data_IF_363103333848
#
_entry.id   IF_363103333848
#
_cell.length_a   1.000
_cell.length_b   1.000
_cell.length_c   1.000
_cell.angle_alpha   90.00
_cell.angle_beta   90.00
_cell.angle_gamma   90.00
#
_symmetry.space_group_name_H-M   'P 1'
#
loop_
_entity.id
_entity.type
_entity.pdbx_description
1 polymer ?
#
# COMPACT_ATOMS: atom_id res chain seq x y z
N UNK A 1 42.93 11.29 11.88
CA UNK A 1 42.70 10.63 13.46
C UNK A 1 41.18 11.72 13.52
N UNK A 2 39.94 10.76 13.97
CA UNK A 2 38.91 11.35 14.09
C UNK A 2 38.88 12.46 15.38
N UNK A 3 39.02 13.49 16.05
CA UNK A 3 39.15 13.57 17.19
C UNK A 3 37.61 12.95 18.09
N UNK A 4 38.39 12.82 18.92
CA UNK A 4 37.64 11.68 19.81
C UNK A 4 36.54 12.91 20.66
N UNK A 5 35.34 13.06 20.15
CA UNK A 5 34.25 14.42 20.88
C UNK A 5 33.74 13.42 22.10
N UNK A 6 34.49 13.71 23.32
CA UNK A 6 34.25 13.00 24.60
C UNK A 6 32.66 13.52 24.89
N UNK A 7 32.22 14.68 25.19
CA UNK A 7 30.76 15.10 25.06
C UNK A 7 29.40 14.96 23.83
N UNK A 8 30.13 14.09 22.62
CA UNK A 8 29.03 13.94 21.47
C UNK A 8 29.21 12.54 22.00
N UNK A 9 30.09 11.56 22.28
CA UNK A 9 30.41 10.08 22.55
C UNK A 9 28.89 9.57 23.56
N UNK A 10 29.26 10.82 24.89
CA UNK A 10 28.25 10.70 25.95
C UNK A 10 26.89 10.45 25.86
N UNK A 11 26.55 11.74 25.28
CA UNK A 11 25.28 12.00 24.72
C UNK A 11 24.50 10.89 23.99
N UNK A 12 25.43 10.13 23.30
CA UNK A 12 24.88 9.04 21.89
C UNK A 12 24.75 8.32 23.20
N UNK A 13 25.75 7.32 23.34
CA UNK A 13 25.95 6.46 24.32
C UNK A 13 25.37 6.50 25.67
N UNK A 14 25.01 7.96 26.22
CA UNK A 14 23.98 7.10 27.42
C UNK A 14 22.37 8.00 27.75
N UNK A 15 22.01 8.79 26.18
CA UNK A 15 20.93 8.95 26.35
C UNK A 15 20.36 8.82 24.84
N UNK A 16 20.95 9.09 23.50
CA UNK A 16 20.49 8.89 22.16
C UNK A 16 20.19 7.51 21.97
N UNK A 17 21.61 6.52 21.82
CA UNK A 17 21.75 5.31 21.72
C UNK A 17 20.29 4.28 22.69
N UNK A 18 20.23 4.56 23.95
CA UNK A 18 19.41 3.93 24.67
C UNK A 18 17.99 3.78 24.05
N UNK A 19 17.87 4.62 23.59
CA UNK A 19 16.26 4.73 22.99
C UNK A 19 15.84 3.80 22.03
N UNK A 20 17.13 3.08 21.24
CA UNK A 20 17.02 2.69 19.74
C UNK A 20 16.69 1.37 20.11
N UNK A 21 15.71 1.05 19.01
CA UNK A 21 15.19 -0.34 19.09
C UNK A 21 15.75 -0.88 17.83
N UNK A 22 15.96 -2.11 17.63
CA UNK A 22 16.53 -2.54 16.22
C UNK A 22 16.03 -3.92 16.20
N UNK A 23 15.11 -4.30 15.05
CA UNK A 23 14.80 -5.70 14.69
C UNK A 23 15.88 -6.73 14.52
N UNK A 24 15.12 -8.16 14.75
CA UNK A 24 16.33 -9.13 14.20
C UNK A 24 17.03 -9.21 12.28
N UNK A 25 17.87 -9.36 12.72
CA UNK A 25 18.25 -9.84 11.11
C UNK A 25 18.16 -11.15 10.57
N UNK A 26 18.16 -10.87 9.53
CA UNK A 26 17.58 -12.43 8.67
C UNK A 26 16.60 -13.20 9.26
N UNK A 27 15.84 -12.01 9.29
CA UNK A 27 13.78 -12.49 9.48
C UNK A 27 13.37 -11.42 8.70
N UNK A 28 11.98 -12.41 8.02
CA UNK A 28 11.27 -10.68 7.05
C UNK A 28 11.06 -9.78 8.31
N UNK A 29 10.79 -8.75 7.42
CA UNK A 29 10.42 -7.53 7.96
C UNK A 29 8.97 -6.98 7.56
N UNK A 30 7.86 -6.66 8.20
CA UNK A 30 7.01 -5.88 7.76
C UNK A 30 6.90 -4.79 7.68
N UNK A 31 7.05 -4.03 6.87
CA UNK A 31 6.56 -2.46 7.11
C UNK A 31 4.96 -2.52 6.89
N UNK A 32 4.33 -1.35 7.83
CA UNK A 32 2.66 -1.69 7.59
C UNK A 32 3.00 0.43 7.80
N UNK A 33 2.17 0.83 6.59
CA UNK A 33 1.71 2.19 6.39
C UNK A 33 0.04 2.04 6.25
N UNK A 34 -0.40 3.56 7.33
CA UNK A 34 -1.81 3.68 7.14
C UNK A 34 -1.70 5.27 6.87
N UNK A 35 -3.07 5.79 6.08
CA UNK A 35 -3.53 6.62 6.01
C UNK A 35 -4.18 7.87 7.38
N UNK A 36 -3.59 8.41 7.89
CA UNK A 36 -3.98 9.58 8.99
C UNK A 36 -5.26 10.16 8.71
N UNK A 37 -5.97 9.37 9.32
CA UNK A 37 -7.79 10.60 8.94
C UNK A 37 -8.30 10.41 7.60
N UNK A 38 -7.50 9.04 7.03
CA UNK A 38 -7.90 8.96 5.49
C UNK A 38 -9.36 8.86 5.08
N UNK A 39 -10.41 8.87 6.23
CA UNK A 39 -12.03 8.44 6.51
C UNK A 39 -12.52 9.89 6.02
N UNK A 40 -11.96 10.83 6.64
CA UNK A 40 -11.92 12.79 6.37
C UNK A 40 -11.24 13.25 4.99
N UNK A 41 -10.72 12.17 4.52
CA UNK A 41 -9.87 13.07 3.47
C UNK A 41 -10.45 12.80 2.35
N UNK A 42 -11.12 11.47 2.06
CA UNK A 42 -11.67 10.52 0.60
C UNK A 42 -13.21 10.72 1.34
N UNK A 43 -13.86 12.08 1.99
CA UNK A 43 -15.01 12.00 2.22
C UNK A 43 -15.80 12.41 1.36
N UNK A 44 -15.56 13.01 0.22
CA UNK A 44 -15.89 13.77 -0.64
C UNK A 44 -15.17 13.56 -1.94
N UNK A 45 -14.86 12.53 -1.82
CA UNK A 45 -14.05 11.47 -3.12
C UNK A 45 -15.22 10.83 -3.72
N UNK A 46 -15.13 10.38 -5.05
CA UNK A 46 -16.27 9.41 -5.54
C UNK A 46 -15.99 7.82 -4.74
N UNK A 47 -17.54 7.36 -4.73
CA UNK A 47 -17.76 6.31 -3.83
C UNK A 47 -18.54 4.99 -5.21
N UNK A 48 -18.39 3.90 -4.84
CA UNK A 48 -17.44 2.96 -3.90
C UNK A 48 -15.87 3.21 -4.24
N UNK A 49 -15.52 3.54 -5.52
CA UNK A 49 -13.92 3.60 -5.86
C UNK A 49 -13.76 4.92 -6.37
N UNK A 50 -12.68 5.53 -6.00
CA UNK A 50 -12.06 6.88 -6.28
C UNK A 50 -10.97 6.11 -7.63
N UNK A 51 -11.08 6.61 -8.33
CA UNK A 51 -9.93 6.66 -9.42
C UNK A 51 -8.49 7.08 -9.13
N UNK A 52 -8.58 8.69 -9.08
CA UNK A 52 -7.54 9.30 -8.36
C UNK A 52 -6.52 8.54 -7.57
N UNK A 53 -7.40 8.79 -6.34
CA UNK A 53 -7.04 8.19 -4.88
C UNK A 53 -6.64 6.58 -5.34
N UNK A 54 -7.04 5.91 -5.92
CA UNK A 54 -6.75 4.33 -6.10
C UNK A 54 -5.42 4.23 -6.52
N UNK A 55 -5.09 4.81 -7.97
CA UNK A 55 -4.28 4.99 -8.63
C UNK A 55 -2.75 5.61 -8.02
N UNK A 56 -2.99 6.54 -7.11
CA UNK A 56 -2.74 7.54 -6.01
C UNK A 56 -1.67 6.19 -5.00
N UNK A 57 -2.62 5.16 -4.81
CA UNK A 57 -2.06 4.87 -3.72
C UNK A 57 -0.88 3.36 -4.47
N UNK A 58 -2.24 3.09 -5.60
CA UNK A 58 -0.80 2.00 -6.38
C UNK A 58 0.74 2.52 -6.61
N UNK A 59 0.68 3.66 -6.87
CA UNK A 59 1.84 4.73 -7.24
C UNK A 59 2.88 4.79 -6.18
N UNK A 60 2.39 4.83 -5.25
CA UNK A 60 3.00 5.29 -3.87
C UNK A 60 3.20 4.27 -3.26
N UNK A 61 2.43 3.32 -3.61
CA UNK A 61 3.03 1.12 -3.13
C UNK A 61 4.25 1.39 -3.92
N UNK A 62 4.55 0.97 -5.22
CA UNK A 62 5.17 1.17 -6.03
C UNK A 62 6.66 2.00 -5.46
N UNK A 63 6.36 3.11 -5.42
CA UNK A 63 7.46 3.74 -4.89
C UNK A 63 8.40 3.55 -4.11
N UNK A 64 7.59 3.58 -2.87
CA UNK A 64 8.39 2.82 -1.92
C UNK A 64 8.84 1.74 -2.10
N UNK A 65 8.25 0.27 -3.18
CA UNK A 65 8.87 -1.27 -3.13
C UNK A 65 10.24 -0.73 -4.02
N UNK A 66 10.19 0.53 -5.00
CA UNK A 66 11.30 1.00 -5.93
C UNK A 66 12.99 1.23 -4.67
N UNK A 67 12.20 2.23 -3.68
CA UNK A 67 13.12 2.86 -2.90
C UNK A 67 13.90 2.50 -1.72
N UNK A 68 12.86 1.75 -1.14
CA UNK A 68 13.14 0.95 0.11
C UNK A 68 14.06 -0.50 0.12
N UNK A 69 15.40 -0.41 0.63
CA UNK A 69 16.23 -1.18 0.40
C UNK A 69 15.53 -3.17 1.05
N UNK A 70 15.66 -4.09 0.30
CA UNK A 70 15.61 -5.47 0.65
C UNK A 70 13.93 -5.73 0.53
N UNK A 71 13.11 -4.99 -0.01
CA UNK A 71 11.67 -5.01 -0.34
C UNK A 71 11.45 -5.73 -1.38
N UNK A 72 10.89 -7.01 -0.88
CA UNK A 72 10.31 -7.82 -2.27
C UNK A 72 9.04 -7.78 -2.98
N UNK A 73 7.86 -7.71 -1.96
CA UNK A 73 7.05 -7.49 -1.92
C UNK A 73 6.22 -6.56 -1.39
N UNK A 74 4.80 -5.73 -2.42
CA UNK A 74 4.05 -4.58 -1.72
C UNK A 74 2.61 -4.96 -2.01
N UNK A 75 1.94 -4.18 -0.91
CA UNK A 75 0.41 -5.05 -1.14
C UNK A 75 0.06 -3.97 -0.16
N UNK A 76 -1.16 -3.32 -1.49
CA UNK A 76 -1.70 -2.04 -1.16
C UNK A 76 -3.73 -2.10 -0.91
N UNK A 77 -4.61 -1.66 -0.34
CA UNK A 77 -5.67 -1.49 -0.23
C UNK A 77 -6.35 -0.58 0.63
N UNK A 78 -7.29 -0.06 -0.29
CA UNK A 78 -7.53 1.48 0.38
C UNK A 78 -6.53 2.36 0.82
N UNK A 79 -6.38 2.79 2.26
CA UNK A 79 -5.09 3.67 2.82
C UNK A 79 -3.80 3.40 3.27
N UNK A 80 -3.98 1.73 3.16
CA UNK A 80 -3.10 0.69 3.77
C UNK A 80 -2.04 0.71 2.92
N UNK A 81 -0.83 0.28 2.93
CA UNK A 81 0.22 -0.18 2.16
C UNK A 81 1.05 -1.19 3.13
N UNK A 82 1.35 -2.12 3.18
CA UNK A 82 2.08 -2.99 3.41
C UNK A 82 3.18 -4.07 2.59
N UNK A 83 4.52 -4.09 3.01
CA UNK A 83 5.51 -4.16 2.58
C UNK A 83 6.36 -5.28 3.24
N UNK A 84 7.11 -6.24 2.03
CA UNK A 84 7.75 -7.27 2.75
C UNK A 84 9.11 -7.02 2.90
N UNK A 85 9.92 -7.05 3.45
CA UNK A 85 11.78 -6.62 3.00
C UNK A 85 12.30 -8.11 3.53
N UNK A 86 13.31 -8.10 2.76
CA UNK A 86 14.53 -9.56 3.15
C UNK A 86 15.75 -9.25 3.11
N UNK A 87 16.38 -9.45 4.14
CA UNK A 87 18.08 -9.24 4.02
C UNK A 87 18.43 -10.44 4.24
N UNK A 88 18.21 -11.61 3.85
CA UNK A 88 19.16 -12.74 3.44
C UNK A 88 19.09 -13.32 2.43
N UNK A 89 18.75 -12.67 1.36
CA UNK A 89 19.24 -13.11 0.08
C UNK A 89 20.67 -13.95 -0.36
N UNK A 90 22.06 -12.80 0.24
CA UNK A 90 22.73 -13.49 -0.10
C UNK A 90 23.67 -12.51 1.55
N UNK A 91 24.52 -13.80 2.12
CA UNK A 91 25.26 -13.84 3.46
C UNK A 91 25.69 -11.59 3.38
N UNK A 92 26.06 -11.34 2.59
CA UNK A 92 26.41 -9.96 2.29
C UNK A 92 25.01 -9.21 2.36
N UNK A 93 24.00 -9.03 2.59
CA UNK A 93 22.84 -8.19 1.84
C UNK A 93 22.92 -7.26 3.61
N UNK A 94 22.55 -5.90 3.24
CA UNK A 94 22.29 -5.19 4.20
C UNK A 94 20.88 -5.19 4.71
N UNK A 95 20.65 -5.04 5.68
CA UNK A 95 19.34 -4.29 6.20
C UNK A 95 19.31 -2.77 6.25
N UNK A 96 17.90 -2.23 5.92
CA UNK A 96 17.26 -0.99 5.56
C UNK A 96 17.58 -0.42 6.64
N UNK A 97 18.49 1.22 6.80
CA UNK A 97 19.23 1.18 8.09
C UNK A 97 19.37 0.60 9.34
N UNK A 98 20.09 -0.82 8.98
CA UNK A 98 20.21 -1.90 10.22
C UNK A 98 19.10 -2.34 10.65
N UNK A 99 17.68 -2.07 10.06
CA UNK A 99 16.89 -2.21 11.18
C UNK A 99 16.16 -1.44 12.01
N UNK A 100 17.02 -0.43 12.54
CA UNK A 100 17.04 0.40 13.44
C UNK A 100 14.91 0.86 13.19
N UNK A 101 14.61 0.54 14.09
CA UNK A 101 12.71 0.84 14.23
C UNK A 101 12.47 2.05 13.91
N UNK A 102 12.81 3.09 14.83
CA UNK A 102 12.49 4.75 14.57
C UNK A 102 12.47 5.26 13.39
N UNK A 103 14.14 5.03 12.55
CA UNK A 103 14.38 5.10 11.45
C UNK A 103 13.50 4.59 9.92
N UNK A 104 13.04 3.66 10.42
CA UNK A 104 12.53 2.92 9.31
C UNK A 104 11.14 3.50 9.43
N UNK A 105 10.43 3.70 10.41
CA UNK A 105 9.08 4.46 10.77
C UNK A 105 9.14 5.37 10.30
N UNK A 106 9.96 6.23 10.53
CA UNK A 106 9.78 7.65 10.19
C UNK A 106 10.08 8.42 8.71
N UNK A 107 10.99 7.37 8.35
CA UNK A 107 11.70 7.59 6.75
C UNK A 107 10.06 7.38 5.63
N UNK A 108 9.74 5.84 5.96
CA UNK A 108 9.06 5.08 5.60
C UNK A 108 7.48 6.20 5.39
N UNK A 109 7.37 6.88 6.37
CA UNK A 109 6.08 7.44 6.62
C UNK A 109 6.50 8.56 5.66
N UNK A 110 7.57 9.44 5.52
CA UNK A 110 7.52 10.66 5.24
C UNK A 110 8.05 10.15 3.50
N UNK A 111 8.28 8.90 3.32
CA UNK A 111 8.43 8.84 1.96
C UNK A 111 6.93 8.87 1.08
N UNK A 112 6.28 7.79 2.10
CA UNK A 112 4.88 7.61 1.51
C UNK A 112 4.13 8.75 1.69
N UNK A 113 3.74 9.97 2.56
CA UNK A 113 3.44 11.12 2.13
C UNK A 113 3.69 12.09 1.22
N UNK A 114 4.88 12.26 0.85
CA UNK A 114 5.51 12.87 -0.02
C UNK A 114 5.13 11.79 -1.76
N UNK A 115 5.34 10.88 -1.68
CA UNK A 115 5.16 10.16 -2.93
C UNK A 115 3.21 10.29 -3.14
N UNK A 116 2.94 10.26 -2.01
CA UNK A 116 1.09 9.83 -2.02
C UNK A 116 1.03 11.39 -2.90
N UNK A 117 1.29 12.64 -1.76
CA UNK A 117 0.93 14.00 -2.48
C UNK A 117 1.41 14.50 -3.98
N UNK A 118 2.69 14.20 -4.17
CA UNK A 118 3.08 14.45 -5.42
C UNK A 118 2.28 13.50 -6.72
N UNK A 119 1.96 12.06 -6.22
CA UNK A 119 1.35 11.78 -7.55
C UNK A 119 -0.42 11.93 -7.41
N UNK A 120 -0.91 12.61 -5.73
CA UNK A 120 -2.27 12.46 -5.96
C UNK A 120 -2.53 14.06 -6.79
N UNK A 121 -1.45 15.01 -6.41
CA UNK A 121 -1.63 16.15 -7.37
C UNK A 121 -1.36 16.43 -8.52
N UNK A 122 -0.31 15.00 -9.38
CA UNK A 122 0.13 14.90 -10.76
C UNK A 122 -1.59 14.31 -11.50
N UNK A 123 -1.99 12.97 -10.60
CA UNK A 123 -3.68 12.54 -11.30
C UNK A 123 -4.52 13.38 -11.19
N UNK A 124 -4.79 14.30 -10.31
CA UNK A 124 -5.85 15.54 -10.53
C UNK A 124 -5.44 16.12 -11.44
N UNK A 125 -4.05 16.63 -11.76
CA UNK A 125 -4.05 17.36 -12.84
C UNK A 125 -4.54 17.30 -14.52
N UNK A 126 -3.79 15.71 -14.18
CA UNK A 126 -3.92 14.75 -15.90
C UNK A 126 -5.44 14.36 -15.88
N UNK A 127 -6.25 14.33 -15.03
CA UNK A 127 -7.58 14.32 -14.57
C UNK A 127 -8.59 15.92 -15.59
N UNK A 128 -8.02 17.03 -15.00
CA UNK A 128 -8.33 18.33 -14.90
C UNK A 128 -7.96 18.59 -16.75
N UNK A 129 -7.09 18.54 -16.74
CA UNK A 129 -6.00 18.63 -18.66
C UNK A 129 -7.27 17.71 -19.49
N UNK A 130 -8.07 16.58 -19.11
CA UNK A 130 -8.74 15.54 -19.84
C UNK A 130 -9.87 16.02 -20.12
N UNK A 131 -10.51 16.69 -18.40
CA UNK A 131 -12.14 17.16 -18.31
C UNK A 131 -11.87 18.42 -19.67
N UNK A 132 -10.79 19.10 -19.78
CA UNK A 132 -11.08 20.32 -20.16
C UNK A 132 -10.81 20.08 -21.50
N UNK A 133 -9.95 19.33 -22.60
CA UNK A 133 -10.11 18.45 -23.52
C UNK A 133 -11.48 18.32 -24.17
N UNK A 134 -11.68 17.75 -23.64
CA UNK A 134 -13.24 16.82 -24.11
C UNK A 134 -14.65 17.82 -23.61
N UNK A 135 -14.22 19.08 -23.49
CA UNK A 135 -15.67 19.87 -22.87
C UNK A 135 -16.68 19.36 -22.59
N UNK A 136 -16.81 18.42 -21.30
CA UNK A 136 -17.58 17.73 -20.62
C UNK A 136 -17.79 18.99 -19.52
N UNK A 137 -18.47 19.16 -19.45
CA UNK A 137 -18.68 20.59 -18.98
C UNK A 137 -20.08 19.72 -17.28
N UNK A 138 -20.38 18.90 -17.76
CA UNK A 138 -21.14 18.14 -16.72
C UNK A 138 -20.59 17.55 -15.63
N UNK A 139 -19.12 17.74 -15.15
CA UNK A 139 -18.67 17.58 -13.48
C UNK A 139 -18.96 17.84 -12.98
N UNK A 140 -19.52 17.43 -11.90
CA UNK A 140 -19.58 17.73 -11.00
C UNK A 140 -18.92 18.42 -9.51
N UNK A 141 -19.81 19.79 -9.88
CA UNK A 141 -18.48 20.53 -9.68
C UNK A 141 -17.84 20.44 -7.99
N UNK A 142 -18.84 19.41 -7.37
CA UNK A 142 -18.11 19.29 -5.64
C UNK A 142 -17.30 18.22 -5.64
N UNK A 143 -17.10 17.67 -6.90
CA UNK A 143 -16.25 16.67 -7.17
C UNK A 143 -14.57 17.71 -7.24
N UNK A 144 -14.49 18.43 -7.86
CA UNK A 144 -13.79 19.40 -8.53
C UNK A 144 -13.03 20.19 -7.39
N UNK A 145 -14.21 20.57 -6.15
CA UNK A 145 -13.71 20.92 -5.16
C UNK A 145 -13.07 20.49 -4.02
N UNK A 146 -13.68 18.58 -4.20
CA UNK A 146 -12.87 18.14 -2.93
C UNK A 146 -11.96 17.12 -3.35
N UNK A 147 -11.48 17.56 -4.82
CA UNK A 147 -9.94 17.43 -5.39
C UNK A 147 -8.86 18.33 -5.17
N UNK A 148 -9.26 19.49 -5.16
CA UNK A 148 -8.91 20.51 -4.76
C UNK A 148 -8.56 20.51 -3.70
N UNK A 149 -9.31 20.31 -2.13
CA UNK A 149 -9.15 20.18 -1.22
C UNK A 149 -8.16 19.44 -0.63
N UNK A 150 -8.41 18.18 -1.50
CA UNK A 150 -7.50 17.12 -1.14
C UNK A 150 -5.86 17.60 -1.07
N UNK A 151 -5.89 18.27 -2.55
CA UNK A 151 -4.80 19.20 -2.75
C UNK A 151 -3.66 19.63 -1.70
N UNK A 152 -4.56 20.67 -1.18
CA UNK A 152 -4.43 21.75 -0.54
C UNK A 152 -4.01 21.51 0.83
N UNK A 153 -5.31 20.47 1.60
CA UNK A 153 -5.01 19.96 2.74
C UNK A 153 -3.74 19.07 3.02
N UNK A 154 -3.39 18.14 1.85
CA UNK A 154 -2.25 16.91 2.10
C UNK A 154 -2.74 16.20 2.79
N UNK A 155 -2.36 14.82 2.13
CA UNK A 155 -2.13 13.29 3.68
C UNK A 155 -1.28 13.18 3.92
N UNK A 156 -1.04 12.75 5.53
CA UNK A 156 -0.15 12.21 6.24
C UNK A 156 -0.32 10.21 5.87
N UNK A 157 0.87 9.92 6.44
CA UNK A 157 0.90 8.33 6.69
C UNK A 157 1.61 8.57 8.06
N UNK A 158 1.29 6.99 8.81
CA UNK A 158 2.00 6.76 10.01
C UNK A 158 2.81 5.38 9.24
N UNK A 159 3.38 5.11 10.20
CA UNK A 159 4.17 3.90 10.18
C UNK A 159 4.67 3.33 10.95
N UNK A 160 4.54 1.42 11.06
CA UNK A 160 5.10 0.52 11.70
C UNK A 160 5.83 -0.46 11.31
N UNK A 161 7.01 -1.20 11.79
CA UNK A 161 7.81 -2.39 11.11
C UNK A 161 7.75 -3.05 12.55
N UNK A 162 8.05 -4.55 11.82
CA UNK A 162 8.07 -5.57 13.00
C UNK A 162 8.82 -6.65 11.96
N UNK A 163 9.29 -8.00 12.95
CA UNK A 163 9.23 -8.84 12.74
C UNK A 163 8.45 -10.11 12.60
N UNK A 164 8.33 -10.53 11.46
CA UNK A 164 7.49 -11.69 11.80
C UNK A 164 7.84 -13.10 10.95
N UNK A 165 7.78 -14.61 11.78
CA UNK A 165 8.37 -15.63 11.08
C UNK A 165 7.99 -16.24 10.02
N UNK A 166 8.88 -16.60 8.75
CA UNK A 166 8.71 -16.70 7.21
C UNK A 166 7.39 -17.25 6.89
N UNK A 167 6.82 -18.00 7.93
CA UNK A 167 5.60 -18.88 7.73
C UNK A 167 4.47 -18.06 7.88
N UNK A 168 4.37 -17.14 8.39
CA UNK A 168 3.68 -16.48 9.00
C UNK A 168 3.11 -14.98 8.25
N UNK A 169 4.43 -14.81 6.97
CA UNK A 169 4.29 -13.70 6.29
C UNK A 169 3.38 -13.79 5.06
N UNK A 170 3.07 -14.95 4.81
CA UNK A 170 1.69 -15.15 3.83
C UNK A 170 0.74 -14.94 4.66
N UNK A 171 -0.03 -15.50 5.75
CA UNK A 171 -0.63 -15.33 6.98
C UNK A 171 -1.01 -13.51 7.19
N UNK A 172 -0.21 -12.97 7.28
CA UNK A 172 -0.33 -11.79 7.84
C UNK A 172 -0.42 -11.02 5.81
N UNK A 173 -0.72 -11.43 5.07
CA UNK A 173 -0.71 -10.62 3.70
C UNK A 173 -2.43 -11.20 3.78
N UNK A 174 -2.54 -12.90 3.81
CA UNK A 174 -4.18 -13.49 3.71
C UNK A 174 -4.91 -12.11 4.69
N UNK A 175 -4.52 -12.21 6.22
CA UNK A 175 -5.24 -11.29 7.12
C UNK A 175 -5.67 -9.91 6.19
N UNK A 176 -4.68 -9.21 5.83
CA UNK A 176 -4.69 -7.98 5.33
C UNK A 176 -5.92 -8.25 3.81
N UNK A 177 -5.81 -9.15 2.94
CA UNK A 177 -6.55 -8.96 1.93
C UNK A 177 -8.00 -9.81 2.28
N UNK A 178 -8.26 -10.31 3.87
CA UNK A 178 -9.75 -10.99 3.82
C UNK A 178 -10.13 -9.39 4.26
N UNK A 179 -9.03 -8.54 5.06
CA UNK A 179 -9.86 -7.16 5.43
C UNK A 179 -10.61 -6.44 4.29
N UNK A 180 -9.35 -6.21 3.48
CA UNK A 180 -10.00 -5.77 1.74
C UNK A 180 -11.31 -5.86 1.46
N UNK A 181 -11.27 -7.32 1.45
CA UNK A 181 -12.34 -7.84 1.03
C UNK A 181 -13.87 -7.46 1.97
N UNK A 182 -13.07 -7.31 2.78
CA UNK A 182 -14.59 -6.97 3.80
C UNK A 182 -14.96 -5.78 3.78
N UNK A 183 -13.80 -4.91 3.42
CA UNK A 183 -14.00 -3.21 3.60
C UNK A 183 -14.38 -2.63 2.62
N UNK A 184 -14.48 -3.97 1.17
CA UNK A 184 -14.83 -3.08 -0.03
C UNK A 184 -16.65 -3.71 -0.06
N UNK A 185 -16.84 -5.28 0.69
CA UNK A 185 -18.41 -4.96 0.50
C UNK A 185 -19.25 -4.49 1.75
N UNK A 186 -18.85 -3.61 2.69
CA UNK A 186 -19.10 -2.70 3.50
C UNK A 186 -19.07 -1.54 2.96
N UNK A 187 -18.52 -0.94 2.14
CA UNK A 187 -18.08 0.39 1.25
C UNK A 187 -19.45 0.61 0.22
N UNK A 188 -19.44 -1.12 -0.67
CA UNK A 188 -20.50 -1.13 -1.43
C UNK A 188 -21.66 -1.19 -1.01
N UNK A 189 -21.90 -1.77 0.15
CA UNK A 189 -23.28 -1.55 0.85
C UNK A 189 -23.73 -0.10 0.98
N UNK A 190 -22.67 0.79 1.70
CA UNK A 190 -22.60 2.01 2.39
C UNK A 190 -23.22 2.80 1.34
N UNK A 191 -22.64 2.79 0.05
CA UNK A 191 -23.40 3.63 -0.93
C UNK A 191 -24.87 3.18 -1.47
N UNK A 192 -25.22 2.04 -1.40
CA UNK A 192 -26.50 1.71 -2.15
C UNK A 192 -27.49 1.42 -0.72
N UNK A 193 -27.52 1.44 0.57
CA UNK A 193 -28.16 1.11 1.50
C UNK A 193 -27.87 2.26 2.95
N UNK A 194 -28.81 2.63 3.49
CA UNK A 194 -28.75 3.34 4.72
C UNK A 194 -28.25 2.82 5.70
N UNK A 195 -27.36 3.58 6.59
CA UNK A 195 -27.31 2.88 8.11
C UNK A 195 -27.93 2.22 8.56
N UNK A 196 -29.15 2.20 9.11
CA UNK A 196 -30.35 1.60 9.41
C UNK A 196 -30.51 -0.01 9.04
N UNK A 197 -30.32 0.34 7.26
CA UNK A 197 -30.78 -1.26 7.02
C UNK A 197 -29.33 -2.28 7.04
N UNK A 198 -28.39 -1.45 6.77
CA UNK A 198 -27.08 -2.77 7.00
C UNK A 198 -26.56 -2.71 8.75
N UNK A 199 -27.63 -1.92 9.57
CA UNK A 199 -27.10 -2.40 11.13
C UNK A 199 -27.21 -3.87 11.28
N UNK A 200 -26.00 -4.24 12.11
CA UNK A 200 -25.86 -5.61 12.45
C UNK A 200 -26.00 -6.89 10.86
N UNK A 201 -26.04 -6.31 10.00
CA UNK A 201 -25.91 -7.24 8.72
C UNK A 201 -24.62 -7.77 8.09
N UNK A 202 -24.12 -8.92 8.28
CA UNK A 202 -22.63 -9.38 8.03
C UNK A 202 -22.11 -9.39 6.78
N UNK A 203 -21.15 -9.27 6.12
CA UNK A 203 -20.92 -9.20 4.45
C UNK A 203 -21.25 -10.59 3.74
N UNK A 204 -22.31 -11.62 4.21
CA UNK A 204 -23.51 -12.10 3.73
C UNK A 204 -24.37 -11.69 3.02
N UNK A 205 -25.08 -11.28 4.06
CA UNK A 205 -26.25 -10.73 4.50
C UNK A 205 -26.07 -8.87 3.34
N UNK A 206 -24.84 -8.54 3.33
CA UNK A 206 -25.12 -6.89 2.48
C UNK A 206 -25.07 -7.61 1.13
N UNK A 207 -23.89 -8.62 0.72
CA UNK A 207 -23.92 -9.26 -0.50
C UNK A 207 -25.01 -9.94 -1.44
N UNK A 208 -26.23 -10.56 -0.52
CA UNK A 208 -27.53 -10.99 -0.80
C UNK A 208 -28.45 -9.79 -1.19
N UNK A 209 -28.95 -8.71 0.02
CA UNK A 209 -29.37 -7.30 -0.13
C UNK A 209 -28.60 -6.60 -1.84
N UNK A 210 -27.42 -6.32 -1.75
CA UNK A 210 -26.89 -5.66 -3.16
C UNK A 210 -27.60 -6.57 -3.82
N UNK A 211 -27.19 -7.96 -4.95
CA UNK A 211 -27.81 -8.62 -5.67
C UNK A 211 -29.22 -8.31 -5.65
N UNK A 212 -30.11 -8.99 -4.53
CA UNK A 212 -31.35 -9.02 -4.84
C UNK A 212 -32.58 -7.62 -4.44
N UNK A 213 -32.10 -6.55 -4.31
CA UNK A 213 -32.66 -5.14 -4.18
C UNK A 213 -31.89 -4.37 -5.65
N UNK A 214 -30.57 -4.59 -5.75
CA UNK A 214 -30.14 -3.36 -6.15
C UNK A 214 -29.56 -4.24 -7.75
N UNK A 215 -29.23 -5.62 -8.35
CA UNK A 215 -28.84 -6.44 -8.69
C UNK A 215 -27.57 -5.83 -9.19
N UNK A 216 -26.65 -5.87 -7.78
CA UNK A 216 -25.43 -5.78 -8.09
C UNK A 216 -24.90 -6.93 -7.53
N UNK A 217 -23.93 -7.56 -8.42
CA UNK A 217 -23.06 -8.59 -7.97
C UNK A 217 -21.95 -8.35 -7.52
N UNK A 218 -21.27 -8.19 -6.44
CA UNK A 218 -19.94 -8.25 -5.36
C UNK A 218 -19.29 -8.78 -6.22
N UNK A 219 -18.95 -10.08 -7.17
CA UNK A 219 -17.94 -10.69 -7.79
C UNK A 219 -17.89 -10.13 -8.88
N UNK A 220 -18.47 -9.09 -9.87
CA UNK A 220 -18.73 -8.47 -11.06
C UNK A 220 -17.52 -7.03 -10.71
N UNK A 221 -17.42 -6.86 -9.48
CA UNK A 221 -16.18 -5.64 -9.49
C UNK A 221 -14.69 -5.94 -9.79
N UNK A 222 -13.78 -5.01 -10.03
CA UNK A 222 -12.83 -5.59 -10.16
C UNK A 222 -12.43 -5.47 -9.16
N UNK A 223 -11.14 -6.77 -9.76
CA UNK A 223 -10.26 -7.60 -8.37
C UNK A 223 -9.42 -6.72 -7.79
N UNK A 224 -8.86 -5.69 -8.44
CA UNK A 224 -7.89 -4.52 -7.35
C UNK A 224 -9.08 -4.10 -5.97
N UNK A 225 -10.30 -3.74 -6.85
CA UNK A 225 -11.51 -2.70 -5.43
C UNK A 225 -11.74 -4.03 -4.21
N UNK A 226 -11.87 -5.13 -4.82
CA UNK A 226 -12.15 -6.37 -4.34
C UNK A 226 -11.15 -6.99 -2.93
N UNK A 227 -10.14 -7.21 -3.36
CA UNK A 227 -8.88 -7.78 -2.82
C UNK A 227 -7.60 -6.95 -2.97
N UNK A 228 -7.80 -5.80 -3.27
CA UNK A 228 -6.74 -4.84 -3.34
C UNK A 228 -5.22 -5.03 -4.74
N UNK A 229 -4.20 -4.64 -4.53
CA UNK A 229 -3.12 -4.50 -5.65
C UNK A 229 -1.70 -4.78 -4.93
N UNK A 230 -1.37 -5.89 -5.65
CA UNK A 230 0.23 -6.18 -5.41
C UNK A 230 1.41 -5.42 -6.24
N UNK A 231 2.71 -4.91 -5.84
CA UNK A 231 3.59 -5.04 -6.66
C UNK A 231 4.91 -5.77 -6.35
N UNK A 232 5.61 -6.20 -7.40
CA UNK A 232 6.61 -7.17 -6.69
C UNK A 232 7.72 -6.97 -8.41
N UNK A 233 8.40 -7.81 -8.17
CA UNK A 233 9.84 -7.98 -9.22
C UNK A 233 9.20 -8.48 -10.78
N UNK A 234 8.87 -8.60 -11.88
CA UNK A 234 8.78 -9.60 -12.72
C UNK A 234 9.94 -9.40 -14.20
N UNK A 235 10.45 -10.50 -14.78
CA UNK A 235 11.05 -10.27 -15.42
C UNK A 235 10.22 -10.58 -16.79
N UNK A 236 10.96 -9.32 -17.66
CA UNK A 236 9.82 -9.00 -18.89
C UNK A 236 11.26 -8.81 -20.03
N UNK A 237 10.36 -10.04 -21.17
CA UNK A 237 11.39 -9.81 -22.31
C UNK A 237 11.75 -8.15 -22.56
N UNK A 238 13.00 -8.64 -23.47
CA UNK A 238 13.82 -7.12 -23.38
C UNK A 238 13.57 -6.77 -24.78
N UNK A 239 12.80 -5.49 -25.23
CA UNK A 239 12.10 -5.34 -26.76
C UNK A 239 13.44 -5.13 -27.47
N UNK A 240 14.53 -4.86 -26.80
CA UNK A 240 15.84 -4.02 -28.05
C UNK A 240 16.74 -5.27 -27.72
N UNK A 241 16.90 -6.21 -27.12
CA UNK A 241 17.93 -7.20 -27.29
C UNK A 241 17.12 -8.81 -28.22
N UNK A 242 18.04 -9.22 -29.07
CA UNK A 242 17.41 -10.87 -29.26
C UNK A 242 17.21 -11.86 -28.56
N UNK A 243 17.66 -11.86 -27.25
CA UNK A 243 17.37 -12.41 -26.13
C UNK A 243 17.88 -11.41 -24.80
N UNK A 244 17.35 -11.79 -23.97
CA UNK A 244 17.19 -10.69 -22.94
C UNK A 244 16.21 -10.66 -22.00
N UNK A 245 16.14 -11.19 -20.78
CA UNK A 245 15.18 -10.54 -19.78
C UNK A 245 15.80 -9.33 -19.25
N UNK A 246 14.84 -8.37 -18.71
CA UNK A 246 15.22 -7.32 -17.58
C UNK A 246 14.20 -7.64 -16.06
N UNK A 247 14.38 -7.45 -15.22
CA UNK A 247 13.52 -7.26 -14.20
C UNK A 247 12.81 -6.16 -13.84
N UNK A 248 11.78 -5.65 -13.64
CA UNK A 248 11.10 -4.58 -13.36
C UNK A 248 10.23 -4.75 -12.13
N UNK A 249 9.79 -3.72 -11.76
CA UNK A 249 8.36 -3.72 -10.66
C UNK A 249 7.06 -3.73 -11.45
N UNK A 250 6.18 -4.46 -11.54
CA UNK A 250 5.19 -4.06 -11.92
C UNK A 250 3.94 -4.07 -10.74
N UNK A 251 3.05 -3.47 -11.07
CA UNK A 251 1.99 -3.56 -10.04
C UNK A 251 0.43 -4.30 -10.69
N UNK A 252 0.21 -5.30 -9.77
CA UNK A 252 -0.32 -6.35 -10.24
C UNK A 252 -1.55 -5.92 -9.37
N UNK A 253 -2.76 -5.92 -10.65
CA UNK A 253 -4.18 -5.06 -10.36
C UNK A 253 -5.19 -6.58 -10.33
N UNK A 254 -4.96 -7.78 -10.58
CA UNK A 254 -5.64 -9.11 -10.35
C UNK A 254 -5.23 -10.17 -9.15
N UNK A 255 -4.37 -9.42 -8.37
CA UNK A 255 -3.98 -10.58 -7.58
C UNK A 255 -4.93 -12.12 -7.41
N UNK A 256 -3.96 -13.42 -7.04
CA UNK A 256 -4.96 -13.97 -6.42
C UNK A 256 -5.67 -13.86 -5.41
N UNK A 257 -6.61 -15.35 -5.07
CA UNK A 257 -6.69 -15.16 -3.51
C UNK A 257 -5.96 -15.82 -2.58
N UNK A 258 -5.24 -15.18 -1.80
CA UNK A 258 -3.99 -15.72 -0.94
C UNK A 258 -4.14 -17.04 0.34
N UNK A 259 -5.40 -16.85 0.70
CA UNK A 259 -5.58 -18.09 0.75
C UNK A 259 -6.03 -19.29 -0.14
N UNK A 260 -5.57 -19.15 -0.99
CA UNK A 260 -6.33 -20.34 -1.95
C UNK A 260 -4.91 -20.56 -2.91
N UNK A 261 -4.23 -19.60 -3.06
CA UNK A 261 -2.77 -19.58 -3.74
C UNK A 261 -1.71 -19.07 -2.79
N UNK A 262 -1.30 -19.57 -2.07
CA UNK A 262 0.07 -19.52 -1.00
C UNK A 262 1.09 -18.57 -1.71
N UNK A 263 1.66 -19.70 -2.43
CA UNK A 263 2.75 -19.44 -2.87
C UNK A 263 3.09 -18.99 -3.91
N UNK A 264 1.96 -17.73 -4.51
CA UNK A 264 2.07 -16.59 -5.20
C UNK A 264 2.85 -15.47 -4.24
N UNK A 265 2.79 -15.69 -2.73
CA UNK A 265 3.18 -14.71 -1.77
C UNK A 265 4.85 -15.44 -1.27
N UNK A 266 4.82 -16.71 -1.11
CA UNK A 266 5.92 -17.53 -0.60
C UNK A 266 6.85 -17.20 -1.25
N UNK A 267 6.82 -17.19 -2.67
CA UNK A 267 8.07 -17.31 -3.70
C UNK A 267 8.92 -16.07 -3.27
N UNK A 268 8.37 -15.08 -2.90
CA UNK A 268 9.11 -13.49 -2.38
C UNK A 268 9.72 -13.73 -1.30
N UNK A 269 9.51 -14.92 -0.37
CA UNK A 269 10.32 -14.49 0.78
C UNK A 269 11.23 -15.94 1.23
N UNK A 270 10.85 -16.85 0.84
CA UNK A 270 11.61 -18.02 0.71
C UNK A 270 12.69 -17.93 -0.26
N UNK A 271 13.66 -18.05 0.16
CA UNK A 271 15.11 -17.82 -1.25
C UNK A 271 15.35 -18.87 -1.09
N UNK A 272 15.00 -19.59 -2.79
CA UNK A 272 15.65 -21.31 -3.23
C UNK A 272 17.13 -21.01 -2.96
N UNK A 273 17.68 -21.72 -1.89
CA UNK A 273 19.29 -21.71 -2.12
C UNK A 273 19.55 -22.71 -3.76
N UNK A 274 20.40 -21.62 -4.35
CA UNK A 274 20.63 -21.84 -5.63
C UNK A 274 22.04 -22.98 -4.91
#
# INVERSE_FOLDING_TARGET
MAVKDSLGDRMKEYYEDRAKTYLTRRTPVIIRLDGKAFHSFTKHLKKPHDKIFHDTMNSTMEYLCKNIQGCKFGYTQSDEITLVLVDYDKLETDAWFGYGVQKMCSISASMATLAFNTYFKKYRDEFLDAVSAFQDFDLEADYLEALRKCVDVGALFDSRCFNIPTEEVVNCLIWRQQDATRNAIQMLGQCNFSHRELHGMSCNDIQDMLMLQKDINFNDMPTDYKRGTCCYKKEIPCSDRLVGYKTEWVIDKDPPIFSKDREFVEKWVYIKEC
#
